data_IF_100812824581
#
_entry.id   IF_100812824581
#
_cell.length_a   1.000
_cell.length_b   1.000
_cell.length_c   1.000
_cell.angle_alpha   90.00
_cell.angle_beta   90.00
_cell.angle_gamma   90.00
#
_symmetry.space_group_name_H-M   'P 1'
#
loop_
_entity.id
_entity.type
_entity.pdbx_description
1 polymer ?
#
# COMPACT_ATOMS: atom_id res chain seq x y z
N UNK A 1 -7.59 -16.88 -18.60
CA UNK A 1 -9.04 -17.09 -18.30
C UNK A 1 -9.26 -16.79 -16.59
N UNK A 2 -8.50 -16.87 -16.26
CA UNK A 2 -8.43 -16.46 -14.25
C UNK A 2 -7.51 -14.75 -14.55
N UNK A 3 -6.78 -14.59 -15.50
CA UNK A 3 -6.27 -13.06 -15.86
C UNK A 3 -7.53 -12.20 -16.50
N UNK A 4 -8.04 -12.87 -17.68
CA UNK A 4 -9.48 -11.96 -17.96
C UNK A 4 -10.75 -11.95 -17.03
N UNK A 5 -11.05 -12.54 -15.71
CA UNK A 5 -12.02 -12.71 -14.86
C UNK A 5 -11.21 -11.26 -14.17
N UNK A 6 -10.50 -11.66 -13.62
CA UNK A 6 -9.89 -10.66 -12.82
C UNK A 6 -9.53 -9.36 -13.12
N UNK A 7 -9.32 -9.05 -14.42
CA UNK A 7 -9.06 -7.59 -14.96
C UNK A 7 -10.44 -7.00 -14.99
N UNK A 8 -11.63 -7.80 -15.98
CA UNK A 8 -13.23 -7.62 -15.84
C UNK A 8 -13.97 -7.19 -14.63
N UNK A 9 -13.32 -7.43 -13.61
CA UNK A 9 -13.88 -7.65 -12.45
C UNK A 9 -12.86 -6.29 -11.40
N UNK A 10 -11.30 -6.09 -12.15
CA UNK A 10 -11.04 -4.60 -10.94
C UNK A 10 -11.27 -3.22 -12.17
N UNK A 11 -11.61 -3.64 -13.19
CA UNK A 11 -12.22 -2.42 -14.31
C UNK A 11 -13.51 -1.95 -13.81
N UNK A 12 -14.21 -2.93 -13.36
CA UNK A 12 -15.90 -2.90 -13.03
C UNK A 12 -15.74 -2.11 -11.97
N UNK A 13 -15.14 -2.42 -10.75
CA UNK A 13 -14.65 -1.83 -9.52
C UNK A 13 -13.90 -0.62 -9.95
N UNK A 14 -12.46 -0.25 -10.42
CA UNK A 14 -12.01 0.68 -10.43
C UNK A 14 -13.11 1.66 -11.37
N UNK A 15 -13.85 1.56 -12.14
CA UNK A 15 -15.42 2.36 -12.67
C UNK A 15 -16.35 3.00 -11.38
N UNK A 16 -16.26 2.25 -10.42
CA UNK A 16 -17.26 2.26 -9.17
C UNK A 16 -16.50 3.46 -8.61
N UNK A 17 -14.97 3.30 -7.83
CA UNK A 17 -14.63 3.82 -7.11
C UNK A 17 -13.56 5.18 -7.62
N UNK A 18 -14.12 6.58 -7.10
CA UNK A 18 -13.26 7.62 -8.12
C UNK A 18 -11.59 7.45 -7.89
N UNK A 19 -11.12 7.95 -8.65
CA UNK A 19 -9.67 8.13 -8.55
C UNK A 19 -9.19 8.46 -7.31
N UNK A 20 -9.63 9.85 -6.75
CA UNK A 20 -9.15 10.23 -5.26
C UNK A 20 -9.78 9.31 -4.09
N UNK A 21 -10.48 8.15 -4.28
CA UNK A 21 -10.83 7.49 -3.57
C UNK A 21 -9.43 6.45 -3.62
N UNK A 22 -9.02 5.78 -4.44
CA UNK A 22 -8.33 4.81 -4.42
C UNK A 22 -6.70 5.56 -3.90
N UNK A 23 -6.49 6.80 -4.34
CA UNK A 23 -5.44 7.11 -4.13
C UNK A 23 -5.38 7.40 -2.22
N UNK A 24 -6.41 7.20 -1.23
CA UNK A 24 -6.52 7.63 -0.18
C UNK A 24 -6.51 6.36 0.32
N UNK A 25 -7.25 5.23 0.06
CA UNK A 25 -6.72 3.87 0.00
C UNK A 25 -5.39 3.34 0.18
N UNK A 26 -4.46 3.97 -1.03
CA UNK A 26 -3.00 3.46 -1.31
C UNK A 26 -2.29 4.11 -0.30
N UNK A 27 -2.91 5.40 0.21
CA UNK A 27 -2.02 6.35 0.89
C UNK A 27 -2.37 5.82 2.68
N UNK A 28 -3.63 5.97 3.17
CA UNK A 28 -3.47 5.06 4.17
C UNK A 28 -3.02 3.72 4.43
N UNK A 29 -3.35 2.63 3.40
CA UNK A 29 -2.50 1.28 3.45
C UNK A 29 -0.91 1.66 3.59
N UNK A 30 -1.18 2.45 2.85
CA UNK A 30 0.91 2.86 2.92
C UNK A 30 1.67 3.64 4.23
N UNK A 31 0.58 4.42 4.55
CA UNK A 31 0.91 4.27 6.10
C UNK A 31 0.99 3.64 7.51
N UNK A 32 -0.31 3.02 7.05
CA UNK A 32 0.13 1.46 8.46
C UNK A 32 1.20 0.36 7.83
N UNK A 33 1.29 0.38 6.76
CA UNK A 33 2.70 -0.54 6.45
C UNK A 33 3.83 0.08 6.50
N UNK A 34 4.11 1.14 6.66
CA UNK A 34 5.12 2.20 7.12
C UNK A 34 5.30 1.77 8.53
N UNK A 35 4.21 2.18 9.17
CA UNK A 35 3.86 2.17 10.47
C UNK A 35 4.56 1.00 11.31
N UNK A 36 3.85 0.15 10.64
CA UNK A 36 4.18 -1.35 10.78
C UNK A 36 5.74 -1.87 10.55
N UNK A 37 6.23 -1.65 9.77
CA UNK A 37 8.30 -1.45 9.23
C UNK A 37 8.51 -0.73 10.19
N UNK A 38 8.16 0.72 10.32
CA UNK A 38 8.91 1.38 11.46
C UNK A 38 9.03 0.75 12.96
N UNK A 39 7.77 0.23 13.47
CA UNK A 39 7.63 -0.17 14.91
C UNK A 39 8.55 -1.53 15.41
N UNK A 40 8.48 -2.07 13.60
CA UNK A 40 9.19 -4.03 13.72
C UNK A 40 10.71 -3.37 14.21
N UNK A 41 11.45 -2.26 13.18
CA UNK A 41 12.62 -2.14 12.97
C UNK A 41 12.96 -1.09 14.38
N UNK A 42 12.33 -0.24 15.24
CA UNK A 42 12.45 -0.19 16.31
C UNK A 42 12.09 -1.03 17.90
N UNK A 43 11.80 -2.09 17.49
CA UNK A 43 11.58 -3.24 18.13
C UNK A 43 10.40 -2.90 19.30
N UNK A 44 9.47 -2.11 18.65
CA UNK A 44 8.31 -1.54 19.60
C UNK A 44 7.23 -2.80 19.34
N UNK A 45 7.06 -3.89 18.74
CA UNK A 45 6.14 -4.79 18.33
C UNK A 45 6.03 -5.85 18.96
N UNK A 46 4.86 -6.45 19.38
CA UNK A 46 4.73 -8.18 20.02
C UNK A 46 5.09 -9.14 18.93
N UNK A 47 5.68 -8.71 17.57
CA UNK A 47 5.48 -9.43 16.38
C UNK A 47 7.58 -9.95 16.62
N UNK A 48 7.59 -11.28 16.79
CA UNK A 48 9.37 -11.40 16.63
C UNK A 48 9.81 -11.00 15.22
N UNK A 49 9.32 -9.93 14.39
CA UNK A 49 9.88 -9.86 13.19
C UNK A 49 11.22 -8.98 13.20
N UNK A 50 11.79 -9.87 11.79
CA UNK A 50 13.47 -9.55 11.35
C UNK A 50 13.15 -8.03 10.92
N UNK A 51 14.88 -7.42 11.55
CA UNK A 51 14.86 -5.58 10.80
C UNK A 51 14.62 -5.84 9.88
N UNK A 52 14.83 -7.20 8.55
CA UNK A 52 15.12 -6.78 7.69
C UNK A 52 13.62 -6.59 6.87
N UNK A 53 12.40 -7.12 7.64
CA UNK A 53 11.39 -7.14 7.59
C UNK A 53 10.74 -5.90 7.88
N UNK A 54 10.93 -5.78 8.66
CA UNK A 54 10.40 -4.33 9.06
C UNK A 54 11.03 -3.27 8.25
N UNK A 55 12.19 -3.56 7.78
CA UNK A 55 12.92 -2.60 6.72
C UNK A 55 12.16 -2.43 5.03
N UNK A 56 11.94 -3.63 4.96
CA UNK A 56 11.17 -3.92 3.83
C UNK A 56 10.15 -3.75 3.46
N UNK A 57 8.93 -3.53 4.27
CA UNK A 57 7.52 -3.21 4.60
C UNK A 57 7.43 -1.36 4.91
N UNK A 58 8.84 -0.67 5.37
CA UNK A 58 9.01 0.35 5.49
C UNK A 58 9.09 0.93 4.16
N UNK A 59 10.08 0.32 3.31
CA UNK A 59 10.05 0.61 2.01
C UNK A 59 8.93 0.66 0.91
N UNK A 60 8.17 -0.49 1.23
CA UNK A 60 6.73 -0.89 0.26
C UNK A 60 6.16 0.49 0.74
N UNK A 61 5.45 0.79 1.90
CA UNK A 61 4.58 1.72 2.22
C UNK A 61 5.10 3.07 1.65
N UNK A 62 6.47 3.66 1.86
CA UNK A 62 6.95 4.68 1.16
C UNK A 62 6.92 4.72 -0.84
N UNK A 63 6.93 3.82 -0.61
CA UNK A 63 6.45 3.53 -2.21
C UNK A 63 4.68 3.31 -2.69
N UNK A 64 3.84 2.77 -1.50
CA UNK A 64 2.58 3.01 -1.62
C UNK A 64 2.17 4.34 -1.95
N UNK A 65 2.93 4.96 -0.37
CA UNK A 65 2.44 6.57 -0.58
C UNK A 65 2.50 7.15 -1.60
N UNK A 66 3.93 6.78 -2.42
CA UNK A 66 4.79 8.07 -3.96
C UNK A 66 3.54 7.85 -4.55
N UNK A 67 3.21 6.58 -4.90
CA UNK A 67 2.18 6.22 -6.25
C UNK A 67 0.96 7.67 -6.56
N UNK A 68 0.43 7.28 -5.46
CA UNK A 68 -0.99 8.49 -5.27
C UNK A 68 -0.35 9.89 -5.29
N UNK A 69 0.20 10.70 -4.93
CA UNK A 69 1.02 11.50 -4.57
C UNK A 69 1.84 11.95 -6.58
N UNK A 70 2.56 11.09 -6.71
CA UNK A 70 2.54 11.20 -8.72
C UNK A 70 1.69 11.55 -9.22
N UNK A 71 0.40 10.64 -9.38
CA UNK A 71 -0.42 10.70 -10.14
C UNK A 71 -1.47 11.82 -9.70
N UNK A 72 -1.56 12.24 -8.61
CA UNK A 72 -2.29 13.64 -8.29
C UNK A 72 -1.91 14.63 -8.79
N UNK A 73 -0.38 15.01 -8.83
CA UNK A 73 0.35 15.88 -9.10
C UNK A 73 0.70 16.53 -10.28
N UNK A 74 0.17 14.89 -11.39
CA UNK A 74 0.13 15.17 -12.65
C UNK A 74 -0.96 15.52 -13.65
#
# INVERSE_FOLDING_TARGET
>A
MLDEILDVLIDEVAKLVPDVVWGAVFLVTGALTTMLGVTMILDMTTLNGSMRLGGVLTAVGVLLIAGPFVAWYR
#
